data_IF_144350663630
#
_entry.id   IF_144350663630
#
_cell.length_a   1.000
_cell.length_b   1.000
_cell.length_c   1.000
_cell.angle_alpha   90.00
_cell.angle_beta   90.00
_cell.angle_gamma   90.00
#
_symmetry.space_group_name_H-M   'P 1'
#
loop_
_entity.id
_entity.type
_entity.pdbx_description
1 polymer ?
#
# COMPACT_ATOMS: atom_id res chain seq x y z
N UNK A 1 15.50 26.35 31.16
CA UNK A 1 16.76 25.89 30.78
C UNK A 1 17.30 26.65 29.17
N UNK A 2 18.73 26.70 29.38
CA UNK A 2 19.17 27.59 28.09
C UNK A 2 18.89 26.63 26.59
N UNK A 3 18.86 27.09 25.60
CA UNK A 3 18.12 26.52 24.55
C UNK A 3 19.42 25.92 23.30
N UNK A 4 19.51 24.61 23.76
CA UNK A 4 19.74 23.40 23.10
C UNK A 4 19.38 23.81 21.31
N UNK A 5 19.94 24.55 20.76
CA UNK A 5 19.83 24.59 19.21
C UNK A 5 19.69 23.30 18.95
N UNK A 6 18.30 22.33 18.25
CA UNK A 6 18.60 21.32 17.68
C UNK A 6 19.59 21.42 16.73
N UNK A 7 20.02 19.96 16.02
CA UNK A 7 21.03 19.77 15.12
C UNK A 7 20.35 20.49 14.04
N UNK A 8 20.84 20.79 13.06
CA UNK A 8 19.75 21.36 11.30
C UNK A 8 19.78 19.46 11.50
N UNK A 9 18.26 19.30 10.73
CA UNK A 9 17.77 18.20 10.04
C UNK A 9 18.61 18.07 8.90
N UNK A 10 19.58 16.96 8.60
CA UNK A 10 19.99 16.16 7.46
C UNK A 10 18.86 16.21 6.05
N UNK A 11 18.79 16.79 5.38
CA UNK A 11 17.85 17.21 3.99
C UNK A 11 18.25 16.09 3.01
N UNK A 12 17.23 14.89 3.66
CA UNK A 12 17.08 14.32 2.39
C UNK A 12 16.20 14.67 0.80
N UNK A 13 17.56 14.78 -0.01
CA UNK A 13 17.12 14.81 -1.10
C UNK A 13 16.05 13.44 -2.14
N UNK A 14 14.96 13.19 -1.52
CA UNK A 14 14.04 12.29 -2.12
C UNK A 14 14.03 12.22 -3.56
N UNK A 15 14.74 13.18 -4.48
CA UNK A 15 15.01 13.07 -6.06
C UNK A 15 15.78 12.38 -6.16
N UNK A 16 16.64 11.66 -5.39
CA UNK A 16 17.53 11.15 -5.42
C UNK A 16 16.90 9.11 -6.05
N UNK A 17 16.02 9.14 -5.29
CA UNK A 17 15.82 8.00 -4.91
C UNK A 17 14.23 7.83 -6.02
N UNK A 18 13.58 8.90 -5.92
CA UNK A 18 12.09 8.82 -6.53
C UNK A 18 12.00 8.90 -8.30
N UNK A 19 12.65 9.30 -8.65
CA UNK A 19 12.65 9.13 -10.39
C UNK A 19 13.42 7.07 -10.55
N UNK A 20 14.88 6.83 -10.41
CA UNK A 20 14.53 5.33 -10.05
C UNK A 20 13.49 4.78 -9.96
N UNK A 21 12.75 5.04 -8.54
CA UNK A 21 11.74 4.09 -8.40
C UNK A 21 10.55 4.12 -9.24
N UNK A 22 10.14 5.37 -10.28
CA UNK A 22 9.62 5.46 -10.85
C UNK A 22 9.52 4.93 -12.25
N UNK A 23 10.83 5.05 -12.35
CA UNK A 23 11.14 3.92 -13.97
C UNK A 23 10.85 2.91 -13.47
N UNK A 24 11.44 2.29 -12.73
CA UNK A 24 11.02 0.48 -12.37
C UNK A 24 9.68 0.26 -12.54
N UNK A 25 9.03 0.85 -11.50
CA UNK A 25 7.54 0.78 -11.56
C UNK A 25 6.49 0.91 -12.87
N UNK A 26 7.50 1.58 -13.65
CA UNK A 26 6.95 1.47 -15.21
C UNK A 26 7.07 0.60 -16.27
N UNK A 27 8.66 0.32 -16.16
CA UNK A 27 9.09 -0.75 -16.69
C UNK A 27 8.30 -2.16 -16.03
N UNK A 28 7.87 -2.48 -15.11
CA UNK A 28 7.16 -3.83 -14.05
C UNK A 28 5.97 -3.41 -14.89
N UNK A 29 5.18 -2.27 -14.82
CA UNK A 29 3.55 -2.15 -15.68
C UNK A 29 3.37 -2.82 -17.21
N UNK A 30 4.54 -2.23 -17.68
CA UNK A 30 4.71 -2.60 -18.84
C UNK A 30 5.02 -4.34 -19.17
N UNK A 31 5.56 -4.37 -18.31
CA UNK A 31 6.20 -6.18 -18.69
C UNK A 31 4.77 -6.85 -18.06
N UNK A 32 3.94 -6.52 -16.94
CA UNK A 32 2.90 -7.34 -16.55
C UNK A 32 2.31 -6.78 -17.34
N UNK A 33 2.23 -5.51 -18.41
CA UNK A 33 1.06 -5.87 -19.17
C UNK A 33 0.80 -6.75 -20.67
N UNK A 34 2.38 -6.77 -20.79
CA UNK A 34 2.72 -7.97 -21.90
C UNK A 34 2.46 -9.31 -21.73
N UNK A 35 2.89 -9.58 -20.37
CA UNK A 35 2.36 -10.46 -20.07
C UNK A 35 0.74 -11.02 -19.88
N UNK A 36 0.15 -10.42 -19.22
CA UNK A 36 -1.09 -10.63 -19.50
C UNK A 36 -1.49 -10.56 -20.20
N UNK A 37 -1.45 -9.64 -21.55
CA UNK A 37 -1.80 -10.11 -22.52
C UNK A 37 -1.51 -11.29 -23.50
N UNK A 38 -0.27 -12.11 -23.51
CA UNK A 38 0.02 -13.18 -23.77
C UNK A 38 -0.67 -14.46 -23.13
N UNK A 39 -1.03 -14.19 -21.85
CA UNK A 39 -1.73 -14.88 -21.15
C UNK A 39 -3.14 -14.76 -21.55
N UNK A 40 -4.07 -14.08 -22.09
CA UNK A 40 -5.48 -14.00 -23.01
C UNK A 40 -5.26 -14.47 -24.16
N UNK A 41 -4.49 -13.98 -24.43
CA UNK A 41 -3.83 -14.61 -26.06
C UNK A 41 -3.86 -16.16 -26.37
N UNK A 42 -3.60 -16.87 -25.24
CA UNK A 42 -2.78 -18.27 -25.32
C UNK A 42 -4.36 -18.98 -24.51
N UNK A 43 -5.30 -18.26 -23.82
CA UNK A 43 -6.65 -18.94 -23.05
C UNK A 43 -6.11 -19.03 -21.85
N UNK A 44 -4.95 -18.83 -21.46
CA UNK A 44 -4.56 -19.47 -20.06
C UNK A 44 -5.26 -18.50 -19.01
N UNK A 45 -6.20 -19.00 -18.30
CA UNK A 45 -7.17 -18.22 -17.38
C UNK A 45 -6.26 -18.15 -16.15
N UNK A 46 -5.63 -19.31 -15.48
CA UNK A 46 -4.49 -18.81 -14.42
C UNK A 46 -3.68 -18.19 -14.37
N UNK A 47 -2.67 -17.97 -15.86
CA UNK A 47 -1.85 -17.01 -15.98
C UNK A 47 -2.63 -15.68 -15.84
N UNK A 48 -3.12 -15.68 -16.52
CA UNK A 48 -4.44 -14.21 -16.52
C UNK A 48 -4.85 -13.81 -15.62
N UNK A 49 -5.35 -14.39 -14.31
CA UNK A 49 -5.58 -14.25 -13.32
C UNK A 49 -4.64 -13.73 -11.72
N UNK A 50 -3.90 -15.02 -12.14
CA UNK A 50 -2.52 -14.31 -11.29
C UNK A 50 -1.92 -12.94 -12.08
N UNK A 51 -1.37 -12.62 -12.84
CA UNK A 51 -0.91 -11.61 -13.58
C UNK A 51 -2.04 -10.45 -13.50
N UNK A 52 -3.20 -10.37 -13.38
CA UNK A 52 -4.23 -9.63 -13.21
C UNK A 52 -4.15 -8.73 -11.98
N UNK A 53 -3.96 -10.01 -10.98
CA UNK A 53 -3.79 -9.20 -9.78
C UNK A 53 -2.96 -8.74 -9.03
N UNK A 54 -1.42 -9.19 -9.68
CA UNK A 54 -0.22 -8.36 -9.82
C UNK A 54 -0.39 -7.08 -10.31
N UNK A 55 -0.76 -6.99 -11.45
CA UNK A 55 -0.96 -5.41 -12.24
C UNK A 55 -1.78 -4.57 -11.33
N UNK A 56 -3.04 -5.47 -10.87
CA UNK A 56 -3.80 -4.46 -9.80
C UNK A 56 -2.71 -3.69 -8.71
N UNK A 57 -2.14 -4.81 -8.20
CA UNK A 57 -1.50 -4.56 -6.82
C UNK A 57 -0.02 -3.59 -7.30
N UNK A 58 0.26 -3.59 -8.76
CA UNK A 58 1.30 -2.71 -8.77
C UNK A 58 0.76 -1.18 -8.94
N UNK A 59 0.02 -1.50 -9.72
CA UNK A 59 -0.58 -0.10 -9.99
C UNK A 59 -1.59 0.96 -9.00
N UNK A 60 -2.01 -0.27 -8.10
CA UNK A 60 -2.21 1.04 -6.59
C UNK A 60 -0.82 1.48 -5.78
N UNK A 61 -0.30 0.75 -6.52
CA UNK A 61 1.41 1.03 -5.37
C UNK A 61 1.62 1.91 -6.29
N UNK A 62 1.56 2.38 -7.53
CA UNK A 62 2.51 3.63 -8.28
C UNK A 62 1.29 4.13 -8.35
N UNK A 63 0.13 4.44 -7.80
CA UNK A 63 -0.66 5.58 -7.98
C UNK A 63 -0.28 6.07 -6.66
N UNK A 64 -0.85 5.49 -5.33
CA UNK A 64 -0.25 5.66 -4.15
C UNK A 64 1.09 6.76 -4.13
N UNK A 65 2.50 5.80 -4.63
CA UNK A 65 3.53 6.62 -4.68
C UNK A 65 3.50 7.95 -5.84
N UNK A 66 2.77 8.10 -7.10
CA UNK A 66 3.00 9.21 -7.34
C UNK A 66 2.13 10.11 -6.52
N UNK A 67 1.45 9.87 -6.08
CA UNK A 67 0.36 10.75 -5.49
C UNK A 67 1.22 11.41 -3.84
N UNK A 68 1.66 10.66 -3.17
CA UNK A 68 3.10 11.01 -2.20
C UNK A 68 3.94 11.71 -2.88
N UNK A 69 4.65 11.20 -3.72
CA UNK A 69 5.71 11.78 -4.44
C UNK A 69 5.41 13.77 -4.81
N UNK A 70 4.35 13.52 -5.50
CA UNK A 70 3.84 14.77 -5.92
C UNK A 70 3.44 15.83 -4.61
N UNK A 71 3.20 15.29 -3.45
CA UNK A 71 2.66 16.12 -2.06
C UNK A 71 3.79 16.51 -1.21
N UNK A 72 5.30 15.52 -1.85
CA UNK A 72 6.14 16.07 -0.61
C UNK A 72 7.15 16.70 -1.69
N UNK A 73 7.05 16.47 -2.71
CA UNK A 73 7.75 17.69 -3.85
C UNK A 73 8.03 19.46 -3.56
N UNK A 74 9.43 19.58 -3.99
CA UNK A 74 9.51 21.28 -3.27
C UNK A 74 9.05 21.63 -4.44
N UNK A 75 8.57 21.53 -5.33
CA UNK A 75 7.99 22.20 -6.74
C UNK A 75 7.15 23.54 -6.13
N UNK A 76 7.03 24.71 -6.70
CA UNK A 76 6.76 25.50 -6.04
C UNK A 76 5.38 25.95 -7.28
N UNK A 77 5.33 25.12 -7.86
CA UNK A 77 4.71 25.35 -9.31
C UNK A 77 2.97 25.45 -9.00
N UNK A 78 2.33 24.92 -8.23
CA UNK A 78 1.08 24.51 -8.07
C UNK A 78 0.73 24.94 -6.72
N UNK A 79 -0.75 26.12 -7.21
CA UNK A 79 -1.14 27.08 -6.37
C UNK A 79 -2.26 26.57 -5.40
N UNK A 80 -2.83 24.89 -6.10
CA UNK A 80 -3.60 24.12 -5.03
C UNK A 80 -3.07 22.98 -3.93
N UNK A 81 -1.72 23.21 -4.21
CA UNK A 81 -1.04 22.17 -3.05
C UNK A 81 -0.47 22.89 -1.74
N UNK A 82 -0.75 22.41 -0.43
CA UNK A 82 -0.60 22.89 0.58
C UNK A 82 0.39 22.04 1.49
N UNK A 83 1.35 22.15 1.82
CA UNK A 83 2.52 21.92 2.58
C UNK A 83 1.78 20.77 3.48
N UNK A 84 0.77 21.10 4.10
CA UNK A 84 -0.17 20.12 5.10
C UNK A 84 -0.77 18.71 4.52
N UNK A 85 -1.20 19.28 3.17
CA UNK A 85 -1.61 17.41 2.61
C UNK A 85 -0.35 16.59 2.60
N UNK A 86 0.68 16.65 3.10
CA UNK A 86 1.62 15.50 4.03
C UNK A 86 0.64 14.68 4.62
N UNK A 87 -0.16 15.30 5.74
CA UNK A 87 -1.62 14.55 6.84
C UNK A 87 -2.07 13.06 5.84
N UNK A 88 -1.93 13.34 4.74
CA UNK A 88 -2.14 11.95 3.88
C UNK A 88 -1.60 10.77 4.00
N UNK A 89 -0.29 10.93 4.53
CA UNK A 89 0.27 9.80 3.89
C UNK A 89 0.63 9.02 4.55
N UNK A 90 0.14 9.37 6.26
CA UNK A 90 -0.15 7.98 7.24
C UNK A 90 -0.99 6.73 6.74
N UNK A 91 -2.05 7.33 6.26
CA UNK A 91 -3.36 6.46 5.48
C UNK A 91 -3.12 5.79 4.35
N UNK A 92 -2.25 6.39 3.54
CA UNK A 92 -1.57 6.08 2.31
C UNK A 92 -0.67 4.97 2.88
N UNK A 93 0.60 5.41 3.54
CA UNK A 93 1.07 4.17 4.12
C UNK A 93 -0.01 2.74 4.94
N UNK A 94 -0.34 2.96 5.53
CA UNK A 94 -1.30 2.26 5.82
C UNK A 94 -2.05 1.14 4.89
N UNK A 95 -2.37 1.35 3.97
CA UNK A 95 -2.97 1.11 2.71
C UNK A 95 -2.20 -0.02 1.63
N UNK A 96 -0.68 0.67 2.07
CA UNK A 96 0.55 -0.17 1.23
C UNK A 96 1.08 -0.65 1.72
N UNK A 97 0.60 -0.58 3.16
CA UNK A 97 1.01 -1.93 4.18
C UNK A 97 0.07 -3.01 4.27
N UNK A 98 -1.34 -2.78 4.10
CA UNK A 98 -2.16 -4.03 4.23
C UNK A 98 -2.06 -4.75 2.63
N UNK A 99 -1.46 -3.78 1.69
CA UNK A 99 -1.38 -4.71 0.30
C UNK A 99 -0.20 -5.58 0.47
N UNK A 100 1.05 -4.89 0.95
CA UNK A 100 2.03 -6.24 1.30
C UNK A 100 1.74 -6.71 2.16
N UNK A 101 1.37 -6.86 3.29
CA UNK A 101 1.05 -7.91 4.22
C UNK A 101 0.31 -9.02 3.59
N UNK A 102 -0.87 -8.47 2.70
CA UNK A 102 -1.83 -9.53 1.78
C UNK A 102 -0.88 -10.33 1.26
N UNK A 103 -0.19 -9.36 -0.01
CA UNK A 103 0.71 -10.10 -1.21
C UNK A 103 2.00 -11.02 -0.24
N UNK A 104 2.67 -10.69 0.39
CA UNK A 104 3.75 -11.89 1.40
C UNK A 104 3.13 -12.87 1.77
N UNK A 105 2.01 -12.65 2.41
CA UNK A 105 1.37 -13.98 2.79
C UNK A 105 0.68 -14.51 1.68
N UNK A 106 -0.23 -13.91 0.96
CA UNK A 106 -0.20 -14.96 -0.46
C UNK A 106 0.76 -15.29 -1.00
N UNK A 107 1.78 -14.75 -1.16
CA UNK A 107 3.28 -15.96 -1.80
C UNK A 107 3.85 -16.92 -1.23
N UNK A 108 3.77 -17.38 0.04
CA UNK A 108 3.94 -18.43 0.73
C UNK A 108 3.29 -19.56 0.70
N UNK A 109 2.04 -19.54 -0.25
CA UNK A 109 1.18 -20.34 -0.88
C UNK A 109 0.29 -19.81 -1.75
N UNK A 110 0.46 -19.34 -3.22
CA UNK A 110 0.10 -18.68 -4.40
C UNK A 110 -1.08 -18.81 -4.74
N UNK A 111 -1.24 -20.46 -5.05
CA UNK A 111 -2.55 -20.83 -5.82
C UNK A 111 -3.98 -20.55 -4.20
N UNK A 112 -3.18 -21.50 -3.73
CA UNK A 112 -4.80 -21.57 -2.46
C UNK A 112 -5.24 -19.93 -2.43
N UNK A 113 -3.98 -19.53 -1.71
CA UNK A 113 -4.12 -17.84 -0.47
C UNK A 113 -4.70 -16.84 -1.65
N UNK A 114 -4.10 -16.82 -2.84
CA UNK A 114 -4.70 -15.51 -3.96
C UNK A 114 -6.53 -16.22 -4.28
N UNK A 115 -6.83 -16.98 -4.64
CA UNK A 115 -8.01 -17.56 -4.45
C UNK A 115 -8.58 -17.28 -3.44
N UNK A 116 -8.12 -17.42 -2.41
CA UNK A 116 -8.84 -17.59 -1.18
C UNK A 116 -8.96 -16.12 -1.20
N UNK A 117 -8.28 -15.30 -1.37
CA UNK A 117 -8.03 -13.44 -1.54
C UNK A 117 -9.74 -13.07 -2.07
N UNK A 118 -9.36 -13.11 -3.39
CA UNK A 118 -10.20 -13.01 -4.42
C UNK A 118 -12.07 -13.71 -4.17
N UNK A 119 -11.92 -14.64 -3.89
CA UNK A 119 -12.99 -15.28 -3.43
C UNK A 119 -13.78 -14.56 -2.64
N UNK A 120 -12.94 -14.24 -1.42
CA UNK A 120 -13.45 -13.26 0.18
C UNK A 120 -13.98 -11.98 -0.59
N UNK A 121 -13.08 -11.16 -1.69
CA UNK A 121 -13.68 -10.22 -2.31
C UNK A 121 -15.06 -10.33 -3.36
N UNK A 122 -15.40 -11.22 -3.84
CA UNK A 122 -17.12 -11.57 -4.35
C UNK A 122 -17.36 -11.67 -2.83
N UNK A 123 -17.54 -12.11 -2.00
CA UNK A 123 -18.55 -12.62 -1.14
C UNK A 123 -18.31 -11.45 -0.32
N UNK A 124 -17.88 -10.14 -0.18
CA UNK A 124 -17.62 -8.65 0.61
C UNK A 124 -18.78 -8.22 -0.11
N UNK A 125 -18.42 -7.99 -1.92
CA UNK A 125 -19.09 -6.93 -2.68
C UNK A 125 -21.00 -7.78 -2.57
N UNK A 126 -21.07 -8.90 -2.72
CA UNK A 126 -22.26 -9.82 -2.47
C UNK A 126 -22.96 -9.51 -1.24
N UNK A 127 -22.12 -9.51 0.23
CA UNK A 127 -22.82 -9.06 1.38
C UNK A 127 -23.52 -7.81 1.36
N UNK A 128 -22.15 -7.02 0.87
CA UNK A 128 -22.63 -5.41 0.68
C UNK A 128 -23.86 -4.95 -0.34
N UNK A 129 -23.98 -5.80 -1.50
CA UNK A 129 -25.12 -5.54 -2.57
C UNK A 129 -26.09 -6.06 -1.52
N UNK A 130 -26.21 -7.55 -1.42
CA UNK A 130 -27.61 -7.87 -0.52
C UNK A 130 -28.34 -6.61 0.22
N UNK A 131 -26.92 -6.66 1.58
CA UNK A 131 -27.39 -5.70 2.45
C UNK A 131 -28.26 -3.91 1.95
N UNK A 132 -27.15 -3.61 1.04
CA UNK A 132 -27.81 -2.32 0.53
C UNK A 132 -29.01 -2.25 -0.35
N UNK A 133 -28.96 -2.87 -1.56
CA UNK A 133 -30.19 -3.41 -2.09
C UNK A 133 -31.38 -3.48 -1.44
N UNK A 134 -31.84 -4.37 -0.17
CA UNK A 134 -32.54 -4.81 0.71
C UNK A 134 -33.58 -3.14 1.08
N UNK A 135 -32.02 -2.41 1.80
CA UNK A 135 -32.34 -1.13 2.62
C UNK A 135 -32.72 -0.19 1.85
N UNK A 136 -32.25 0.29 0.05
CA UNK A 136 -32.34 1.13 -0.78
C UNK A 136 -32.48 1.14 -2.12
N UNK A 137 -32.81 -0.51 -2.30
CA UNK A 137 -33.03 -0.85 -3.64
C UNK A 137 -34.08 -0.58 -4.70
N UNK A 138 -35.14 -0.15 -3.72
CA UNK A 138 -36.54 1.05 -4.35
C UNK A 138 -35.67 2.43 -4.52
N UNK A 139 -34.69 3.24 -3.93
CA UNK A 139 -34.45 4.33 -4.25
C UNK A 139 -34.14 4.80 -5.20
N UNK A 140 -34.80 5.63 -5.97
CA UNK A 140 -34.62 6.28 -7.41
C UNK A 140 -32.98 6.61 -7.64
N UNK A 141 -32.39 7.02 -6.76
CA UNK A 141 -31.06 7.34 -6.87
C UNK A 141 -30.13 6.36 -7.26
N UNK A 142 -30.75 5.16 -6.65
CA UNK A 142 -29.51 3.92 -5.95
C UNK A 142 -30.00 3.14 -7.44
N UNK A 143 -30.94 3.04 -8.19
CA UNK A 143 -31.11 2.30 -9.03
C UNK A 143 -30.10 1.83 -10.09
N UNK A 144 -29.57 3.08 -10.42
CA UNK A 144 -27.94 2.71 -11.58
C UNK A 144 -26.76 1.70 -10.77
N UNK A 145 -26.77 2.48 -9.61
CA UNK A 145 -25.71 1.66 -8.68
C UNK A 145 -25.94 0.25 -8.94
N UNK A 146 -26.72 0.07 -8.27
CA UNK A 146 -27.63 -1.24 -8.19
C UNK A 146 -27.51 -2.47 -9.47
N UNK A 147 -28.08 -1.77 -10.45
CA UNK A 147 -27.84 -2.22 -12.05
C UNK A 147 -26.54 -2.66 -12.55
N UNK A 148 -25.62 -1.79 -12.11
CA UNK A 148 -23.88 -1.59 -12.54
C UNK A 148 -23.42 -3.12 -11.66
N UNK A 149 -23.79 -3.03 -10.31
CA UNK A 149 -23.14 -4.22 -9.54
C UNK A 149 -24.11 -5.42 -10.18
N UNK A 150 -24.84 -5.52 -10.55
CA UNK A 150 -25.95 -6.80 -11.28
C UNK A 150 -25.57 -7.14 -12.28
N UNK A 151 -24.70 -6.41 -13.20
CA UNK A 151 -23.84 -6.61 -14.46
C UNK A 151 -22.79 -7.05 -14.14
N UNK A 152 -21.90 -6.81 -13.20
CA UNK A 152 -20.55 -7.12 -12.80
C UNK A 152 -20.27 -8.38 -11.68
N UNK A 153 -21.73 -8.64 -11.36
CA UNK A 153 -21.60 -10.15 -10.16
C UNK A 153 -21.26 -11.06 -10.97
N UNK A 154 -22.41 -11.14 -12.11
CA UNK A 154 -22.40 -12.92 -12.75
C UNK A 154 -20.54 -12.90 -13.77
N UNK A 155 -20.13 -11.98 -14.14
CA UNK A 155 -18.89 -11.98 -14.78
C UNK A 155 -18.01 -11.97 -13.70
N UNK A 156 -17.77 -12.14 -12.15
CA UNK A 156 -16.66 -12.57 -11.23
C UNK A 156 -17.04 -14.25 -11.17
N UNK A 157 -18.48 -14.48 -11.17
CA UNK A 157 -19.02 -15.82 -10.72
C UNK A 157 -18.45 -16.52 -11.81
N UNK A 158 -18.68 -16.06 -12.74
CA UNK A 158 -18.21 -16.58 -13.93
C UNK A 158 -16.05 -17.20 -13.45
N UNK A 159 -15.57 -16.09 -13.53
CA UNK A 159 -14.17 -15.86 -13.29
C UNK A 159 -13.54 -16.66 -11.85
N UNK A 160 -14.50 -16.65 -11.12
CA UNK A 160 -13.95 -17.08 -9.84
C UNK A 160 -14.63 -18.59 -10.12
N UNK A 161 -15.24 -19.21 -10.58
CA UNK A 161 -15.95 -20.38 -10.54
C UNK A 161 -16.79 -20.43 -9.56
N UNK A 162 -17.72 -19.55 -9.05
CA UNK A 162 -18.36 -19.36 -7.95
C UNK A 162 -19.13 -20.82 -8.03
N UNK A 163 -19.76 -21.25 -7.41
CA UNK A 163 -20.73 -22.47 -7.42
C UNK A 163 -22.11 -21.94 -6.77
N UNK A 164 -23.37 -23.13 -7.32
CA UNK A 164 -24.80 -22.69 -7.21
C UNK A 164 -24.76 -22.74 -5.45
N UNK A 165 -24.18 -23.55 -4.76
CA UNK A 165 -24.46 -23.45 -3.37
C UNK A 165 -23.84 -22.18 -2.46
N UNK A 166 -21.77 -21.73 -3.46
CA UNK A 166 -21.58 -20.47 -2.69
C UNK A 166 -22.44 -19.39 -3.07
N UNK A 167 -23.11 -19.42 -4.26
CA UNK A 167 -24.02 -18.10 -4.68
C UNK A 167 -25.32 -17.98 -3.87
N UNK A 168 -25.63 -19.02 -3.77
CA UNK A 168 -27.15 -18.99 -2.73
C UNK A 168 -26.84 -18.70 -1.11
N UNK A 169 -25.47 -19.33 -0.86
CA UNK A 169 -25.39 -18.49 0.63
C UNK A 169 -23.72 -18.33 0.91
N UNK A 170 -23.25 -17.04 0.44
CA UNK A 170 -21.84 -16.72 0.36
C UNK A 170 -21.29 -16.82 1.87
N UNK A 171 -21.76 -17.35 2.33
CA UNK A 171 -21.03 -17.49 3.85
C UNK A 171 -20.10 -18.57 3.55
N UNK A 172 -20.17 -19.21 3.12
CA UNK A 172 -19.64 -21.12 2.89
C UNK A 172 -18.02 -20.05 2.35
N UNK A 173 -17.91 -19.20 1.97
CA UNK A 173 -16.36 -18.70 1.42
C UNK A 173 -16.29 -17.86 2.51
N UNK A 174 -14.98 -18.60 2.95
CA UNK A 174 -14.23 -17.91 3.91
C UNK A 174 -14.05 -16.29 3.75
N UNK A 175 -14.27 -15.23 5.06
CA UNK A 175 -13.75 -14.22 5.08
C UNK A 175 -12.13 -14.03 4.94
N UNK A 176 -11.50 -13.03 4.28
CA UNK A 176 -10.12 -13.15 4.25
C UNK A 176 -10.11 -12.05 5.36
N UNK A 177 -8.77 -12.51 5.96
CA UNK A 177 -8.54 -11.79 7.31
C UNK A 177 -7.69 -10.25 7.60
N UNK A 178 -8.07 -9.79 8.23
CA UNK A 178 -7.41 -8.64 8.44
C UNK A 178 -5.86 -8.48 8.51
N UNK A 179 -4.27 -7.92 8.48
CA UNK A 179 -3.20 -8.16 8.85
C UNK A 179 -3.22 -8.50 9.87
N UNK A 180 -3.62 -7.80 10.99
CA UNK A 180 -3.11 -8.16 12.34
C UNK A 180 -3.63 -10.19 12.37
N UNK A 181 -4.45 -10.24 11.85
CA UNK A 181 -4.88 -12.01 11.85
C UNK A 181 -4.01 -12.78 10.79
N UNK A 182 -3.56 -11.94 9.70
CA UNK A 182 -3.05 -12.88 8.81
C UNK A 182 -1.52 -12.76 9.08
N UNK A 183 -0.90 -11.83 10.20
CA UNK A 183 0.63 -12.18 11.01
C UNK A 183 0.42 -13.00 12.25
N UNK A 184 -0.87 -13.47 12.44
CA UNK A 184 -0.47 -14.65 13.79
C UNK A 184 -0.71 -15.79 12.77
N UNK A 185 -0.88 -16.11 11.96
CA UNK A 185 -0.73 -17.45 11.24
C UNK A 185 0.44 -17.90 10.67
N UNK A 186 0.89 -19.10 11.11
CA UNK A 186 2.37 -19.29 11.16
C UNK A 186 2.51 -19.78 9.86
N UNK A 187 3.63 -19.13 9.30
CA UNK A 187 4.27 -18.89 7.82
C UNK A 187 5.27 -18.70 7.58
N UNK A 188 6.10 -18.87 6.47
CA UNK A 188 7.24 -18.41 6.20
C UNK A 188 7.67 -16.81 6.29
N UNK A 189 6.55 -15.97 5.96
CA UNK A 189 6.83 -14.58 5.75
C UNK A 189 6.26 -14.44 7.13
N UNK A 190 6.40 -14.97 8.54
CA UNK A 190 5.36 -14.77 9.41
C UNK A 190 6.68 -13.22 10.57
N UNK A 191 7.84 -13.96 10.25
CA UNK A 191 8.32 -13.07 11.44
C UNK A 191 8.81 -11.82 10.08
N UNK A 192 8.86 -11.32 9.23
CA UNK A 192 9.05 -10.52 8.29
C UNK A 192 7.73 -9.46 8.48
N UNK A 193 6.49 -10.15 8.51
CA UNK A 193 5.31 -9.14 8.71
C UNK A 193 5.02 -9.13 10.53
N UNK A 194 5.43 -9.67 11.15
CA UNK A 194 5.78 -9.06 12.87
C UNK A 194 6.73 -8.19 12.58
N UNK A 195 7.85 -8.15 11.88
CA UNK A 195 8.45 -6.87 12.13
C UNK A 195 7.65 -5.61 11.14
N UNK A 196 7.43 -5.88 10.23
CA UNK A 196 6.67 -4.51 9.50
C UNK A 196 5.73 -3.77 10.65
N UNK A 197 4.94 -4.66 11.33
CA UNK A 197 3.61 -4.47 12.24
C UNK A 197 4.57 -3.80 13.04
N UNK A 198 5.33 -3.94 13.64
CA UNK A 198 6.45 -2.92 15.12
C UNK A 198 6.94 -1.98 14.69
N UNK A 199 7.50 -2.30 13.11
CA UNK A 199 8.10 -0.76 12.74
C UNK A 199 7.53 -0.08 12.12
N UNK A 200 6.10 -0.32 11.05
CA UNK A 200 5.80 0.73 10.19
C UNK A 200 4.06 0.77 10.58
N UNK A 201 3.43 -0.29 10.71
CA UNK A 201 2.30 -0.66 10.84
C UNK A 201 1.56 -0.08 12.30
N UNK A 202 2.25 -0.07 13.18
CA UNK A 202 1.41 0.74 14.43
C UNK A 202 1.14 1.98 14.60
N UNK A 203 2.22 2.65 14.39
CA UNK A 203 1.86 4.26 13.96
C UNK A 203 1.27 4.66 12.87
N UNK A 204 1.29 4.03 11.83
CA UNK A 204 0.72 4.56 10.61
C UNK A 204 -0.59 4.10 10.79
N UNK A 205 -1.11 3.13 11.45
CA UNK A 205 -2.66 2.67 12.01
C UNK A 205 -3.32 3.78 13.24
N UNK A 206 -2.56 4.18 14.20
CA UNK A 206 -2.88 4.69 15.24
C UNK A 206 -3.16 6.14 14.40
N UNK A 207 -2.29 6.62 13.63
CA UNK A 207 -3.22 7.60 12.74
C UNK A 207 -3.21 8.19 11.93
N UNK A 208 -3.96 6.89 10.66
CA UNK A 208 -4.84 6.38 10.19
C UNK A 208 -6.69 6.08 10.71
N UNK A 209 -6.58 6.17 12.08
CA UNK A 209 -7.32 5.78 12.77
C UNK A 209 -8.07 6.82 13.71
N UNK A 210 -7.35 8.24 13.85
CA UNK A 210 -7.52 8.76 14.43
C UNK A 210 -7.52 8.27 15.72
N UNK A 211 -6.78 8.03 16.15
CA UNK A 211 -6.95 7.55 18.09
C UNK A 211 -6.26 8.66 18.86
N UNK A 212 -6.33 8.71 19.29
CA UNK A 212 -5.46 9.97 20.40
C UNK A 212 -4.08 9.96 20.37
N UNK A 213 -3.18 8.57 20.43
CA UNK A 213 -2.30 8.62 19.86
C UNK A 213 -1.62 9.22 18.56
N UNK A 214 -2.64 8.56 17.74
CA UNK A 214 -2.38 9.15 16.21
C UNK A 214 -2.65 10.82 15.79
N UNK A 215 -3.32 11.31 16.80
CA UNK A 215 -4.11 12.67 16.62
C UNK A 215 -2.35 13.28 17.12
N UNK A 216 -2.00 12.88 18.32
CA UNK A 216 -1.01 13.61 18.98
C UNK A 216 0.15 13.71 18.05
N UNK A 217 0.44 12.51 17.45
CA UNK A 217 1.54 12.60 16.49
C UNK A 217 1.24 13.21 15.39
N UNK A 218 0.17 13.58 14.84
CA UNK A 218 -0.06 14.47 13.13
C UNK A 218 -0.17 15.67 13.79
N UNK A 219 -0.74 15.88 15.12
CA UNK A 219 -1.45 16.88 15.33
C UNK A 219 -0.38 18.42 15.83
N UNK A 220 0.94 18.01 16.51
CA UNK A 220 2.39 18.89 16.72
C UNK A 220 2.56 20.27 16.03
N UNK A 221 2.24 19.90 14.55
CA UNK A 221 2.17 21.52 13.28
C UNK A 221 1.07 21.59 13.24
N UNK A 222 -0.15 21.09 13.33
CA UNK A 222 -0.99 21.47 13.48
C UNK A 222 -1.96 22.69 13.91
N UNK A 223 -1.84 22.50 15.58
CA UNK A 223 -1.55 23.37 16.71
C UNK A 223 -0.30 24.53 16.83
N UNK A 224 0.47 24.71 16.09
CA UNK A 224 1.73 25.01 16.15
C UNK A 224 1.66 26.86 16.30
N UNK A 225 0.41 27.24 15.46
CA UNK A 225 0.15 28.80 15.86
C UNK A 225 -0.37 29.02 17.48
N UNK A 226 -0.51 28.04 17.80
CA UNK A 226 -0.78 28.21 19.65
C UNK A 226 0.64 28.12 20.77
N UNK A 227 2.07 27.94 19.84
CA UNK A 227 3.44 27.80 20.59
C UNK A 227 3.52 29.18 20.88
N UNK A 228 4.12 29.57 21.71
CA UNK A 228 4.74 30.98 21.91
C UNK A 228 5.98 31.48 20.50
N UNK A 229 5.69 32.85 20.45
CA UNK A 229 5.96 32.91 19.15
C UNK A 229 7.79 32.91 18.35
N UNK A 230 8.51 32.73 19.63
CA UNK A 230 9.87 32.50 19.34
C UNK A 230 10.17 30.92 19.45
N UNK A 231 9.09 30.01 19.69
CA UNK A 231 9.43 28.43 19.71
C UNK A 231 8.40 28.20 18.13
N UNK A 232 7.22 28.76 17.76
CA UNK A 232 6.52 28.94 16.99
C UNK A 232 7.00 28.05 15.46
N UNK A 233 7.74 28.97 14.77
CA UNK A 233 8.64 28.45 13.68
C UNK A 233 9.80 27.71 13.83
N UNK A 234 10.32 27.56 14.88
CA UNK A 234 11.32 26.12 15.25
C UNK A 234 10.33 24.87 15.11
N UNK A 235 9.23 25.27 16.07
CA UNK A 235 8.58 23.55 16.27
C UNK A 235 7.51 23.53 14.70
N UNK A 236 7.22 24.22 14.50
CA UNK A 236 6.41 24.07 13.20
C UNK A 236 7.27 23.57 11.46
N UNK A 237 7.81 24.19 11.80
CA UNK A 237 9.33 23.82 10.49
C UNK A 237 9.75 22.42 10.86
N UNK A 238 10.44 22.36 11.50
CA UNK A 238 11.19 21.05 12.41
C UNK A 238 10.07 19.33 12.52
N UNK A 239 9.43 19.99 13.32
CA UNK A 239 8.21 18.90 12.85
C UNK A 239 7.21 18.38 12.11
N UNK A 240 7.28 19.60 11.19
CA UNK A 240 6.92 19.03 9.62
C UNK A 240 7.73 18.66 8.92
N UNK A 241 9.13 18.57 8.76
CA UNK A 241 9.64 17.80 8.07
C UNK A 241 10.49 17.20 8.44
N UNK A 242 10.33 16.77 10.11
CA UNK A 242 10.89 14.99 10.39
C UNK A 242 9.21 13.88 10.40
N UNK A 243 8.43 14.68 10.40
CA UNK A 243 7.11 13.70 9.63
C UNK A 243 6.79 13.90 8.34
N UNK A 244 7.22 14.58 7.52
CA UNK A 244 7.32 14.43 5.96
C UNK A 244 8.65 13.68 5.49
N UNK A 245 9.75 13.44 6.04
CA UNK A 245 10.61 12.60 6.24
C UNK A 245 10.36 11.28 5.77
N UNK A 246 9.76 10.92 7.74
CA UNK A 246 9.72 9.81 8.06
C UNK A 246 8.10 8.77 7.54
N UNK A 247 7.48 9.60 7.16
CA UNK A 247 5.93 9.11 6.16
C UNK A 247 6.80 8.92 5.02
N UNK A 248 7.51 9.87 4.23
CA UNK A 248 7.83 9.69 2.91
C UNK A 248 8.65 8.54 2.98
N UNK A 249 9.46 8.41 3.38
CA UNK A 249 10.40 7.34 3.64
C UNK A 249 10.27 5.86 3.88
N UNK A 250 9.08 5.57 4.62
CA UNK A 250 8.19 4.98 4.35
C UNK A 250 7.41 4.49 3.39
N UNK A 251 6.71 5.40 2.70
CA UNK A 251 5.76 4.75 1.67
C UNK A 251 7.15 4.58 0.57
N UNK A 252 8.18 4.90 0.33
CA UNK A 252 9.26 4.26 -0.63
C UNK A 252 9.65 2.87 -0.02
N UNK A 253 10.03 2.40 1.32
CA UNK A 253 10.33 1.60 1.74
C UNK A 253 9.14 0.00 1.36
N UNK A 254 7.91 0.93 1.99
CA UNK A 254 6.93 -0.19 1.36
C UNK A 254 6.59 -0.30 -0.21
N UNK A 255 6.84 0.48 -0.55
CA UNK A 255 6.90 0.73 -2.37
C UNK A 255 7.71 -0.20 -2.74
N UNK A 256 9.21 -0.23 -2.30
CA UNK A 256 10.12 -1.31 -3.06
C UNK A 256 9.33 -2.55 -2.39
N UNK A 257 9.22 -2.59 -1.39
CA UNK A 257 9.08 -3.93 -0.76
C UNK A 257 8.32 -4.87 -1.31
N UNK A 258 6.80 -3.96 -1.95
CA UNK A 258 5.86 -4.76 -2.89
C UNK A 258 6.51 -4.55 -4.22
N UNK A 259 7.36 -3.81 -5.25
CA UNK A 259 7.94 -4.46 -6.13
C UNK A 259 8.96 -5.69 -5.92
N UNK A 260 9.90 -5.50 -5.14
CA UNK A 260 10.61 -6.30 -4.87
C UNK A 260 10.21 -8.07 -4.39
N UNK A 261 8.89 -7.96 -3.71
CA UNK A 261 7.61 -9.53 -3.79
C UNK A 261 7.35 -9.73 -5.86
N UNK A 262 6.91 -8.54 -5.78
CA UNK A 262 6.40 -9.09 -7.24
C UNK A 262 7.39 -9.37 -8.70
N UNK A 263 8.73 -8.78 -8.38
CA UNK A 263 9.70 -8.82 -9.42
C UNK A 263 10.39 -10.17 -9.09
N UNK A 264 10.50 -10.81 -8.02
CA UNK A 264 11.07 -12.01 -7.44
C UNK A 264 10.06 -13.15 -7.72
N UNK A 265 8.81 -12.99 -7.45
CA UNK A 265 7.57 -14.00 -7.77
C UNK A 265 7.61 -13.76 -9.06
N UNK A 266 7.01 -13.06 -10.09
CA UNK A 266 6.51 -13.30 -11.48
C UNK A 266 8.02 -12.81 -12.57
N UNK A 267 9.12 -13.03 -12.26
CA UNK A 267 10.64 -12.95 -12.72
C UNK A 267 10.41 -11.96 -13.65
N UNK A 268 10.37 -10.84 -12.66
CA UNK A 268 10.62 -9.24 -14.09
C UNK A 268 12.09 -8.87 -14.00
N UNK A 269 13.14 -9.71 -13.85
CA UNK A 269 13.86 -9.09 -14.28
C UNK A 269 14.96 -8.16 -13.27
N UNK A 270 13.83 -7.69 -12.56
CA UNK A 270 14.65 -6.11 -11.98
C UNK A 270 15.76 -6.04 -10.74
N UNK A 271 16.30 -7.29 -10.73
CA UNK A 271 17.10 -7.48 -9.40
C UNK A 271 18.28 -6.80 -9.14
N UNK A 272 19.02 -6.40 -10.30
CA UNK A 272 19.83 -5.40 -10.18
C UNK A 272 19.79 -4.01 -9.59
N UNK A 273 18.57 -3.47 -10.44
CA UNK A 273 17.80 -1.63 -9.72
C UNK A 273 17.56 -2.15 -8.66
N UNK A 274 16.52 -3.11 -8.06
CA UNK A 274 15.79 -3.82 -6.90
C UNK A 274 17.16 -3.25 -5.84
N UNK A 275 18.20 -3.93 -5.71
CA UNK A 275 19.45 -3.71 -5.15
C UNK A 275 19.69 -2.54 -4.92
N UNK A 276 20.39 -2.03 -6.23
CA UNK A 276 20.85 -0.79 -6.25
C UNK A 276 20.31 0.08 -5.38
N UNK A 277 18.36 0.37 -5.45
CA UNK A 277 17.43 1.37 -4.46
C UNK A 277 17.19 0.64 -3.53
N UNK A 278 17.42 -0.20 -2.77
CA UNK A 278 17.54 -0.98 -1.43
C UNK A 278 18.89 -0.08 -0.32
N UNK A 279 20.06 -0.24 -1.28
CA UNK A 279 21.19 0.03 -0.92
C UNK A 279 21.09 1.75 -0.81
N UNK A 280 21.04 2.15 -1.68
CA UNK A 280 20.46 3.60 -1.69
C UNK A 280 19.59 4.76 -1.02
N UNK A 281 18.34 3.96 -0.28
CA UNK A 281 17.71 3.89 0.42
C UNK A 281 18.30 3.48 1.65
N UNK A 282 18.53 2.59 2.37
CA UNK A 282 19.22 2.23 3.48
C UNK A 282 20.40 3.62 3.44
N UNK A 283 20.77 4.09 3.07
CA UNK A 283 21.90 5.04 3.49
C UNK A 283 21.43 5.97 4.23
N UNK A 284 19.91 6.53 3.46
CA UNK A 284 19.61 7.58 4.23
C UNK A 284 18.21 7.03 5.53
N UNK A 285 17.78 6.09 5.12
CA UNK A 285 16.86 5.76 6.42
C UNK A 285 17.12 4.20 6.77
N UNK A 286 17.24 4.13 7.98
CA UNK A 286 17.90 3.09 8.49
C UNK A 286 16.69 1.67 9.05
N UNK A 287 15.53 2.46 8.51
CA UNK A 287 14.46 1.40 8.72
C UNK A 287 14.27 0.58 6.95
N UNK A 288 14.92 1.18 5.91
CA UNK A 288 14.92 0.85 4.95
C UNK A 288 16.32 -0.71 4.79
N UNK A 289 16.99 -0.28 5.31
CA UNK A 289 18.29 -1.18 5.52
C UNK A 289 18.05 -2.15 6.28
N UNK A 290 17.34 -2.15 7.28
CA UNK A 290 16.63 -3.29 8.17
C UNK A 290 15.71 -4.09 7.78
N UNK A 291 14.99 -3.90 6.63
CA UNK A 291 14.12 -4.21 5.68
C UNK A 291 14.85 -5.38 4.70
N UNK A 292 15.34 -4.37 4.27
CA UNK A 292 16.57 -4.70 3.35
C UNK A 292 17.40 -6.55 3.63
N UNK A 293 17.85 -5.93 4.92
CA UNK A 293 18.82 -7.11 5.35
C UNK A 293 18.20 -8.20 5.92
N UNK A 294 16.74 -7.93 6.47
CA UNK A 294 15.89 -9.27 6.84
C UNK A 294 15.12 -9.69 6.07
N UNK A 295 15.14 -9.41 4.77
CA UNK A 295 14.26 -10.03 3.76
C UNK A 295 14.74 -9.93 2.60
N UNK A 296 15.31 -8.76 2.21
CA UNK A 296 15.05 -8.53 0.43
C UNK A 296 16.50 -8.96 0.51
N UNK A 297 17.73 -8.98 0.78
CA UNK A 297 18.93 -8.88 0.52
C UNK A 297 19.45 -10.53 0.23
N UNK A 298 18.53 -11.77 0.91
CA UNK A 298 18.66 -12.70 0.23
C UNK A 298 17.62 -13.15 -0.81
N UNK A 299 17.01 -12.44 -1.09
CA UNK A 299 15.79 -12.40 -2.05
C UNK A 299 16.02 -12.38 -3.47
N UNK A 300 17.48 -11.04 -3.38
CA UNK A 300 17.90 -10.43 -4.70
C UNK A 300 19.05 -10.87 -4.92
N UNK A 301 19.66 -11.63 -4.21
CA UNK A 301 21.40 -12.13 -4.32
C UNK A 301 21.36 -13.43 -5.49
#
# INVERSE_FOLDING_TARGET
>A
MAGEKLPPLEVFDARIVQAPIQGLLRDMDCELVRLLKQSMASHDIEAERKLSLFLTMLRFTKNSYEAASFLCSDADDTPKRKREFVLILPPTNRQLLDLLFTLVFMLDDFPARSMAYELSGYRQAREEYDKFHARYGRHPKGQAHFLTLREWLPTIEKYLAITTEQKANPTLIPRWYAPYRLMKTTTRSQPFMEFLEKWLYGETSAQAHLNASGLFAAGGFLISDLAPEDERRMIAEQNFETYKFRHFSRSLITVLAIASEIDSFCQLKNRETLTRLWVLLGGHAGEADDVYKLRYQSMLA
#
